data_IF_218930437358
#
_entry.id   IF_218930437358
#
_cell.length_a   1.000
_cell.length_b   1.000
_cell.length_c   1.000
_cell.angle_alpha   90.00
_cell.angle_beta   90.00
_cell.angle_gamma   90.00
#
_symmetry.space_group_name_H-M   'P 1'
#
loop_
_entity.id
_entity.type
_entity.pdbx_description
1 polymer ?
#
# COMPACT_ATOMS: atom_id res chain seq x y z
N UNK A 1 8.50 7.72 5.46
CA UNK A 1 7.60 6.43 5.74
C UNK A 1 7.16 6.98 7.72
N UNK A 2 8.22 7.21 8.44
CA UNK A 2 8.23 7.47 9.79
C UNK A 2 6.78 9.00 10.03
N UNK A 3 7.00 10.01 9.19
CA UNK A 3 5.54 10.86 9.19
C UNK A 3 4.25 10.51 8.58
N UNK A 4 4.45 9.41 8.15
CA UNK A 4 2.70 8.79 7.61
C UNK A 4 2.39 8.00 8.15
N UNK A 5 3.71 6.88 9.25
CA UNK A 5 3.10 6.40 10.50
C UNK A 5 2.55 7.10 11.34
N UNK A 6 3.10 8.21 11.62
CA UNK A 6 3.27 9.43 12.41
C UNK A 6 1.44 9.84 11.97
N UNK A 7 0.80 10.23 10.87
CA UNK A 7 -0.66 10.31 10.11
C UNK A 7 -1.20 9.07 10.58
N UNK A 8 -1.24 7.87 10.23
CA UNK A 8 -2.38 6.85 10.50
C UNK A 8 -2.13 6.43 11.51
N UNK A 9 -1.24 6.71 12.94
CA UNK A 9 -1.20 6.74 14.07
C UNK A 9 -1.86 8.02 14.77
N UNK A 10 -1.52 9.00 13.90
CA UNK A 10 -1.79 10.34 14.51
C UNK A 10 -3.88 10.31 14.37
N UNK A 11 -4.24 9.68 12.76
CA UNK A 11 -5.48 9.40 12.60
C UNK A 11 -6.08 8.52 13.34
N UNK A 12 -5.77 7.18 13.47
CA UNK A 12 -6.23 6.45 15.14
C UNK A 12 -6.34 7.06 16.21
N UNK A 13 -5.22 7.69 16.65
CA UNK A 13 -5.57 8.19 17.80
C UNK A 13 -6.10 9.61 18.27
N UNK A 14 -6.13 10.54 17.36
CA UNK A 14 -7.15 11.82 17.73
C UNK A 14 -8.58 11.21 17.29
N UNK A 15 -8.97 10.33 16.57
CA UNK A 15 -10.46 9.81 15.78
C UNK A 15 -11.31 8.77 16.68
N UNK A 16 -10.16 7.60 17.40
CA UNK A 16 -10.76 6.86 17.86
C UNK A 16 -11.18 7.31 19.85
N UNK A 17 -10.40 8.52 19.43
CA UNK A 17 -10.37 9.68 20.81
C UNK A 17 -11.90 10.20 20.92
N UNK A 18 -12.19 10.70 19.79
CA UNK A 18 -13.38 11.82 19.60
C UNK A 18 -15.02 11.60 19.22
N UNK A 19 -14.70 9.87 18.76
CA UNK A 19 -16.15 9.26 18.76
C UNK A 19 -16.32 8.83 20.39
N UNK A 20 -16.19 9.45 21.06
CA UNK A 20 -17.18 9.17 23.02
C UNK A 20 -18.46 8.59 22.75
N UNK A 21 -19.18 8.53 21.47
CA UNK A 21 -20.75 7.66 21.71
C UNK A 21 -20.62 6.37 21.64
N UNK A 22 -20.76 5.96 22.96
CA UNK A 22 -20.42 4.11 23.13
C UNK A 22 -20.28 3.39 22.73
N UNK A 23 -19.72 2.96 21.24
CA UNK A 23 -19.48 2.29 20.46
C UNK A 23 -18.11 2.26 19.35
N UNK A 24 -17.39 3.34 20.08
CA UNK A 24 -15.83 2.85 19.42
C UNK A 24 -15.11 1.69 20.08
N UNK A 25 -14.63 0.45 19.30
CA UNK A 25 -14.18 -0.34 19.87
C UNK A 25 -12.84 -0.13 20.54
N UNK A 26 -13.00 -0.87 21.58
CA UNK A 26 -11.67 -0.38 22.82
C UNK A 26 -10.20 -0.81 22.18
N UNK A 27 -10.44 -1.65 21.39
CA UNK A 27 -9.25 -2.39 20.72
C UNK A 27 -8.90 -1.87 19.67
N UNK A 28 -9.33 -1.05 19.09
CA UNK A 28 -8.54 -0.67 18.05
C UNK A 28 -7.35 0.92 18.67
N UNK A 29 -7.71 1.06 20.03
CA UNK A 29 -7.13 1.90 20.98
C UNK A 29 -5.64 0.90 21.20
N UNK A 30 -5.85 -0.35 20.82
CA UNK A 30 -4.84 -1.01 21.48
C UNK A 30 -3.72 -1.12 20.70
N UNK A 31 -4.20 -1.24 19.11
CA UNK A 31 -3.94 -1.00 18.00
C UNK A 31 -2.71 -0.02 17.40
N UNK A 32 -3.50 1.07 17.59
CA UNK A 32 -2.88 2.54 17.20
C UNK A 32 -2.14 3.07 18.75
N UNK A 33 -2.19 2.39 20.15
CA UNK A 33 -0.93 2.76 20.97
C UNK A 33 0.01 1.75 21.05
N UNK A 34 0.15 0.45 20.30
CA UNK A 34 1.07 -0.35 20.53
C UNK A 34 2.02 0.00 18.95
N UNK A 35 1.22 0.33 18.31
CA UNK A 35 2.24 1.13 17.07
C UNK A 35 3.02 2.50 17.44
N UNK A 36 2.53 3.32 18.39
CA UNK A 36 2.94 4.83 19.26
C UNK A 36 4.27 4.43 19.65
N UNK A 37 3.73 3.53 20.65
CA UNK A 37 4.87 3.12 21.74
C UNK A 37 6.18 2.07 20.62
N UNK A 38 5.77 1.50 20.13
CA UNK A 38 6.76 1.41 19.42
C UNK A 38 7.77 2.05 18.43
N UNK A 39 7.31 3.26 18.14
CA UNK A 39 7.82 4.12 17.10
C UNK A 39 8.81 4.82 18.20
N UNK A 40 7.83 5.45 19.76
CA UNK A 40 8.72 6.27 20.09
C UNK A 40 9.89 4.99 20.95
N UNK A 41 9.07 3.92 20.96
CA UNK A 41 10.83 3.26 21.92
C UNK A 41 12.06 3.59 20.65
N UNK A 42 11.80 2.92 19.57
CA UNK A 42 12.64 3.38 18.55
C UNK A 42 13.94 4.33 18.16
N UNK A 43 12.71 5.58 18.12
CA UNK A 43 13.08 6.85 18.18
C UNK A 43 14.46 7.06 19.37
N UNK A 44 13.25 6.78 20.64
CA UNK A 44 14.29 6.80 22.26
C UNK A 44 15.50 6.09 22.30
N UNK A 45 15.98 4.93 21.53
CA UNK A 45 17.07 4.03 21.34
C UNK A 45 17.60 4.10 20.35
N UNK A 46 17.44 5.25 19.31
CA UNK A 46 18.40 6.14 18.38
C UNK A 46 18.30 5.59 17.01
N UNK A 47 17.20 4.56 16.87
CA UNK A 47 16.79 3.76 15.46
C UNK A 47 16.60 5.19 14.69
N UNK A 48 17.40 5.54 13.49
CA UNK A 48 16.41 6.03 12.51
C UNK A 48 16.08 6.00 10.89
N UNK A 49 16.71 4.62 11.34
CA UNK A 49 15.80 3.86 9.51
C UNK A 49 14.42 3.59 9.84
N UNK A 50 13.61 3.63 10.63
CA UNK A 50 11.97 3.89 10.90
C UNK A 50 11.72 2.10 11.84
N UNK A 51 12.51 1.62 11.97
CA UNK A 51 12.24 -0.09 12.89
C UNK A 51 11.55 0.48 14.33
N UNK A 52 10.86 -0.64 14.26
CA UNK A 52 9.81 -0.35 15.41
C UNK A 52 10.65 -1.33 16.70
N UNK A 53 10.54 -0.69 17.77
CA UNK A 53 11.12 -2.20 18.75
C UNK A 53 9.84 -2.82 19.66
N UNK A 54 9.81 -4.07 19.18
CA UNK A 54 8.54 -4.65 20.03
C UNK A 54 8.92 -5.10 21.24
N UNK A 55 8.79 -4.17 22.28
CA UNK A 55 8.47 -4.12 23.92
C UNK A 55 7.47 -5.44 24.28
N UNK A 56 7.59 -5.53 25.15
CA UNK A 56 6.19 -6.43 26.31
C UNK A 56 5.00 -5.55 26.70
N UNK A 57 4.63 -4.73 26.34
CA UNK A 57 3.99 -3.59 25.93
C UNK A 57 3.54 -3.47 24.89
N UNK A 58 3.83 -3.50 23.82
CA UNK A 58 3.71 -3.04 22.55
C UNK A 58 3.09 -4.67 21.77
N UNK A 59 4.02 -5.70 22.32
CA UNK A 59 3.17 -7.24 22.18
C UNK A 59 1.44 -7.16 23.04
N UNK A 60 1.22 -6.95 24.39
CA UNK A 60 -0.03 -6.67 25.30
C UNK A 60 -0.90 -6.03 24.32
N UNK A 61 -0.06 -4.85 24.11
CA UNK A 61 -1.35 -3.82 22.92
C UNK A 61 -1.93 -4.49 21.36
N UNK A 62 -0.67 -5.23 20.89
CA UNK A 62 -1.11 -6.10 19.95
C UNK A 62 -2.03 -7.34 20.10
N UNK A 63 -1.75 -8.51 21.30
CA UNK A 63 -2.69 -9.31 21.77
C UNK A 63 -4.44 -8.75 21.95
N UNK A 64 -4.11 -7.64 22.81
CA UNK A 64 -5.75 -7.07 22.79
C UNK A 64 -6.93 -6.69 21.66
N UNK A 65 -5.60 -6.22 20.39
CA UNK A 65 -6.55 -5.35 19.79
C UNK A 65 -6.39 -6.46 18.62
N UNK A 66 -5.93 -7.72 18.53
CA UNK A 66 -6.58 -9.21 17.97
C UNK A 66 -7.48 -10.21 18.30
N UNK A 67 -8.07 -9.81 19.88
CA UNK A 67 -8.58 -10.53 20.75
C UNK A 67 -10.00 -9.52 20.56
N UNK A 68 -9.80 -8.17 19.97
CA UNK A 68 -11.24 -7.63 19.70
C UNK A 68 -11.92 -7.40 18.63
N UNK A 69 -10.75 -7.98 17.91
CA UNK A 69 -10.60 -8.36 15.49
C UNK A 69 -11.17 -9.54 15.95
N UNK A 70 -11.28 -10.53 16.33
CA UNK A 70 -11.66 -11.52 15.78
C UNK A 70 -13.37 -11.43 16.06
N UNK A 71 -13.89 -11.24 16.95
CA UNK A 71 -15.58 -11.18 17.05
C UNK A 71 -16.17 -10.41 15.98
N UNK A 72 -15.54 -8.99 16.07
CA UNK A 72 -15.75 -8.10 14.72
C UNK A 72 -15.94 -8.50 13.28
N UNK A 73 -14.97 -9.81 13.29
CA UNK A 73 -14.93 -9.69 11.62
C UNK A 73 -15.81 -10.98 11.69
N UNK A 74 -16.31 -12.12 13.04
CA UNK A 74 -17.11 -13.07 12.73
C UNK A 74 -18.67 -12.31 12.85
N UNK A 75 -18.94 -11.42 13.45
CA UNK A 75 -19.89 -10.70 13.31
C UNK A 75 -20.28 -10.05 11.58
N UNK A 76 -19.42 -9.45 11.45
CA UNK A 76 -19.61 -8.70 9.51
C UNK A 76 -19.55 -9.66 8.68
N UNK A 77 -19.20 -11.02 8.73
CA UNK A 77 -19.65 -12.12 7.81
C UNK A 77 -20.89 -12.50 7.92
N UNK A 78 -21.66 -12.41 9.34
CA UNK A 78 -23.20 -12.78 9.87
C UNK A 78 -23.80 -11.85 9.22
N UNK A 79 -23.42 -10.69 8.98
CA UNK A 79 -24.61 -9.26 8.79
C UNK A 79 -25.22 -9.09 7.48
N UNK A 80 -26.36 -8.63 7.28
CA UNK A 80 -26.43 -8.16 5.59
C UNK A 80 -26.27 -6.67 5.67
N UNK A 81 -26.41 -6.45 4.95
CA UNK A 81 -25.39 -4.18 4.30
C UNK A 81 -26.24 -3.96 5.18
N UNK A 82 -25.87 -3.07 6.05
CA UNK A 82 -26.72 -1.78 7.14
C UNK A 82 -25.61 -0.77 7.22
N UNK A 83 -25.47 0.24 7.23
CA UNK A 83 -24.94 1.79 7.17
C UNK A 83 -23.93 1.04 8.70
N UNK A 84 -24.38 0.92 10.13
CA UNK A 84 -23.58 0.17 11.05
C UNK A 84 -22.83 -0.78 10.04
N UNK A 85 -22.73 -1.70 9.73
CA UNK A 85 -21.84 -3.15 9.43
C UNK A 85 -20.97 -2.10 7.96
N UNK A 86 -20.73 -0.84 7.51
CA UNK A 86 -19.87 -0.50 6.78
C UNK A 86 -19.28 0.25 7.67
N UNK A 87 -19.08 0.96 8.79
CA UNK A 87 -18.30 1.30 9.46
C UNK A 87 -17.74 0.80 10.58
N UNK A 88 -18.22 -0.51 11.17
CA UNK A 88 -17.82 -1.51 11.38
C UNK A 88 -16.01 -1.91 10.53
N UNK A 89 -16.88 -2.56 9.48
CA UNK A 89 -15.87 -2.87 8.92
C UNK A 89 -14.07 -1.81 8.30
N UNK A 90 -14.89 -0.79 8.79
CA UNK A 90 -13.72 0.58 7.68
C UNK A 90 -12.78 -0.06 9.06
N UNK A 91 -13.31 0.20 10.73
CA UNK A 91 -12.97 -0.11 11.68
C UNK A 91 -11.50 -1.12 11.74
N UNK A 92 -12.35 -2.57 11.21
CA UNK A 92 -11.65 -3.53 11.09
C UNK A 92 -10.79 -3.66 10.33
N UNK A 93 -10.22 -2.95 9.08
CA UNK A 93 -9.61 -2.34 8.12
C UNK A 93 -8.49 -1.79 8.73
N UNK A 94 -8.89 -0.73 9.32
CA UNK A 94 -7.90 0.20 9.98
C UNK A 94 -6.95 -0.77 10.77
N UNK A 95 -7.61 -1.43 12.25
CA UNK A 95 -6.51 -2.22 12.84
C UNK A 95 -6.22 -2.80 12.46
N UNK A 96 -6.74 -3.86 11.29
CA UNK A 96 -5.97 -4.83 10.46
C UNK A 96 -4.36 -4.24 9.84
N UNK A 97 -4.60 -2.75 9.43
CA UNK A 97 -3.53 -2.11 8.47
C UNK A 97 -2.44 -1.50 9.55
N UNK A 98 -2.59 -1.22 11.15
CA UNK A 98 -2.18 -0.55 12.04
C UNK A 98 -1.24 -2.15 12.62
N UNK A 99 -1.61 -3.13 12.40
CA UNK A 99 -1.15 -4.45 12.79
C UNK A 99 -0.25 -5.01 11.86
N UNK A 100 -0.89 -4.79 10.52
CA UNK A 100 0.26 -5.58 9.68
C UNK A 100 1.41 -4.26 9.48
N UNK A 101 0.97 -3.11 9.58
CA UNK A 101 2.38 -2.06 9.61
C UNK A 101 3.19 -2.09 11.09
N UNK A 102 2.95 -2.80 12.09
CA UNK A 102 3.37 -2.84 13.42
C UNK A 102 4.43 -3.96 12.87
N UNK A 103 3.99 -4.95 12.14
CA UNK A 103 4.80 -6.42 11.69
C UNK A 103 6.01 -6.03 10.68
N UNK A 104 5.35 -5.49 9.55
CA UNK A 104 6.17 -5.00 8.58
C UNK A 104 7.89 -3.94 9.01
N UNK A 105 7.56 -3.00 10.40
CA UNK A 105 8.51 -2.14 10.67
C UNK A 105 9.21 -2.94 11.78
N UNK A 106 8.01 -3.80 12.81
CA UNK A 106 8.91 -4.32 13.83
C UNK A 106 9.62 -5.88 13.61
N UNK A 107 9.91 -6.16 12.28
CA UNK A 107 11.11 -6.93 12.36
C UNK A 107 10.36 -8.57 12.86
N UNK A 108 9.15 -8.60 13.37
CA UNK A 108 8.85 -9.34 14.32
C UNK A 108 8.48 -10.47 13.41
N UNK A 109 8.64 -12.06 13.29
CA UNK A 109 8.65 -12.89 12.14
C UNK A 109 6.99 -13.49 12.19
N UNK A 110 6.66 -12.77 10.63
CA UNK A 110 5.66 -14.19 9.61
C UNK A 110 4.39 -13.97 9.51
N UNK A 111 4.18 -12.94 10.08
CA UNK A 111 2.48 -12.84 10.35
C UNK A 111 1.72 -11.60 9.88
N UNK A 112 2.65 -10.58 8.95
CA UNK A 112 2.24 -9.55 8.27
C UNK A 112 1.11 -10.00 7.26
N UNK A 113 1.57 -10.68 6.30
CA UNK A 113 1.08 -11.60 5.41
C UNK A 113 -0.32 -12.21 5.27
N UNK A 114 -0.87 -12.53 6.76
CA UNK A 114 -2.08 -13.08 7.39
C UNK A 114 -3.33 -11.76 7.62
N UNK A 115 -2.12 -10.55 8.27
CA UNK A 115 -3.12 -9.41 8.48
C UNK A 115 -3.63 -8.91 6.92
N UNK A 116 -2.58 -8.71 6.07
CA UNK A 116 -3.19 -8.32 4.75
C UNK A 116 -3.97 -8.87 3.57
N UNK A 117 -3.96 -10.04 4.37
CA UNK A 117 -4.97 -11.13 3.30
C UNK A 117 -6.46 -10.95 4.75
N UNK A 118 -6.25 -10.68 5.41
CA UNK A 118 -7.47 -10.47 6.16
C UNK A 118 -7.93 -9.12 5.50
N UNK A 119 -7.43 -7.99 5.59
CA UNK A 119 -8.11 -6.58 5.26
C UNK A 119 -8.72 -6.89 4.07
N UNK A 120 -7.95 -7.34 2.96
CA UNK A 120 -8.00 -8.03 1.68
C UNK A 120 -9.83 -8.11 1.49
N UNK A 121 -10.11 -9.82 2.77
CA UNK A 121 -11.19 -10.20 3.09
C UNK A 121 -12.30 -9.43 3.44
N UNK A 122 -12.14 -8.19 4.52
CA UNK A 122 -13.10 -7.36 4.77
C UNK A 122 -13.39 -6.35 3.72
N UNK A 123 -12.31 -6.15 3.01
CA UNK A 123 -12.60 -4.87 2.10
C UNK A 123 -13.68 -5.65 1.00
N UNK A 124 -13.25 -7.07 0.55
CA UNK A 124 -14.55 -7.93 -0.44
C UNK A 124 -15.73 -7.72 -0.24
N UNK A 125 -15.58 -7.69 1.41
CA UNK A 125 -17.26 -7.78 2.38
C UNK A 125 -17.73 -6.50 2.51
N UNK A 126 -16.92 -5.64 2.04
CA UNK A 126 -17.78 -4.20 2.21
C UNK A 126 -18.41 -4.11 0.16
N UNK A 127 -16.95 -4.79 -0.32
CA UNK A 127 -17.82 -4.55 -1.81
C UNK A 127 -18.89 -5.34 -1.87
N UNK A 128 -19.12 -6.54 -1.87
CA UNK A 128 -20.02 -7.42 -1.63
C UNK A 128 -21.73 -6.99 -1.23
N UNK A 129 -21.28 -6.35 0.36
CA UNK A 129 -22.54 -5.33 0.91
C UNK A 129 -22.92 -4.39 0.22
N UNK A 130 -22.04 -3.69 -0.66
CA UNK A 130 -22.70 -2.47 -1.00
C UNK A 130 -23.32 -2.92 -2.81
N UNK A 131 -22.89 -3.81 -3.15
CA UNK A 131 -23.19 -4.70 -4.50
C UNK A 131 -24.75 -4.21 -5.07
N UNK A 132 -25.19 -3.57 -5.67
CA UNK A 132 -26.50 -2.86 -6.18
C UNK A 132 -26.19 -3.17 -7.85
N UNK A 133 -26.45 -4.44 -7.80
CA UNK A 133 -26.87 -4.84 -9.31
C UNK A 133 -26.40 -4.33 -10.83
N UNK A 134 -25.07 -3.82 -10.69
CA UNK A 134 -24.55 -3.26 -11.52
C UNK A 134 -22.70 -3.84 -11.44
N UNK A 135 -22.64 -3.55 -12.51
CA UNK A 135 -21.15 -4.23 -12.97
C UNK A 135 -19.63 -3.77 -12.82
N UNK A 136 -20.30 -2.31 -12.02
CA UNK A 136 -19.12 -0.65 -11.56
C UNK A 136 -18.76 -1.32 -9.99
N UNK A 137 -17.50 -0.85 -9.90
CA UNK A 137 -17.15 -1.37 -8.41
C UNK A 137 -17.65 -0.30 -7.11
N UNK A 138 -18.27 -1.05 -6.42
CA UNK A 138 -19.14 0.10 -4.99
C UNK A 138 -17.99 0.95 -4.50
N UNK A 139 -17.04 -0.05 -3.96
CA UNK A 139 -15.88 1.00 -3.32
C UNK A 139 -15.38 2.12 -4.42
N UNK A 140 -15.28 1.96 -5.78
CA UNK A 140 -14.68 2.66 -6.61
C UNK A 140 -15.70 3.94 -6.48
N UNK A 141 -17.17 3.76 -6.82
CA UNK A 141 -18.03 4.69 -6.48
C UNK A 141 -18.23 5.36 -5.41
N UNK A 142 -18.18 4.77 -4.19
CA UNK A 142 -17.76 4.96 -3.10
C UNK A 142 -16.68 6.87 -2.95
N UNK A 143 -15.83 6.13 -3.42
CA UNK A 143 -14.08 7.45 -3.28
C UNK A 143 -14.27 7.90 -4.43
N UNK A 144 -15.51 8.05 -4.99
CA UNK A 144 -15.48 8.94 -6.56
C UNK A 144 -16.30 10.22 -6.08
N UNK A 145 -16.94 10.09 -5.11
CA UNK A 145 -17.64 10.79 -4.38
C UNK A 145 -17.23 12.43 -4.21
N UNK A 146 -17.60 13.19 -4.56
CA UNK A 146 -17.32 15.09 -4.52
C UNK A 146 -17.41 15.40 -3.26
N UNK A 147 -18.32 15.00 -2.39
CA UNK A 147 -18.41 15.30 -1.12
C UNK A 147 -18.41 14.16 -0.16
N UNK A 148 -16.97 13.60 -0.21
CA UNK A 148 -17.22 12.50 0.49
C UNK A 148 -17.42 12.36 2.31
N UNK A 149 -18.18 11.56 2.81
CA UNK A 149 -18.22 11.90 4.63
C UNK A 149 -16.74 11.60 4.65
N UNK A 150 -16.90 11.58 6.51
CA UNK A 150 -15.91 11.12 6.88
C UNK A 150 -15.57 9.67 6.79
N UNK A 151 -16.65 9.20 7.07
CA UNK A 151 -16.11 7.86 6.79
C UNK A 151 -15.79 7.01 5.50
N UNK A 152 -16.47 7.68 4.50
CA UNK A 152 -15.28 7.42 2.91
C UNK A 152 -14.00 8.02 2.99
N UNK A 153 -14.03 9.23 3.63
CA UNK A 153 -12.45 9.73 3.53
C UNK A 153 -11.48 8.46 3.93
N UNK A 154 -12.15 7.79 5.18
CA UNK A 154 -11.31 6.96 5.68
C UNK A 154 -11.28 6.06 5.20
N UNK A 155 -12.02 5.31 4.71
CA UNK A 155 -11.92 3.94 3.43
C UNK A 155 -11.54 4.50 2.32
N UNK A 156 -11.12 5.81 1.54
CA UNK A 156 -10.35 6.01 0.58
C UNK A 156 -9.09 5.60 1.67
N UNK A 157 -8.50 6.56 2.72
CA UNK A 157 -7.25 6.39 2.92
C UNK A 157 -6.28 4.78 3.00
N UNK A 158 -7.49 4.08 3.68
CA UNK A 158 -7.67 2.39 4.08
C UNK A 158 -7.14 1.57 3.00
N UNK A 159 -8.25 1.64 1.67
CA UNK A 159 -8.19 1.53 0.40
C UNK A 159 -6.85 1.35 -0.17
N UNK A 160 -6.42 2.90 -0.08
CA UNK A 160 -5.08 3.35 -0.94
C UNK A 160 -3.71 2.84 0.25
N UNK A 161 -3.67 2.74 1.04
CA UNK A 161 -3.03 1.58 1.69
C UNK A 161 -2.63 0.41 1.93
N UNK A 162 -4.07 -0.58 1.62
CA UNK A 162 -4.27 -1.49 1.10
C UNK A 162 -3.96 -2.06 -0.12
N UNK A 163 -4.34 -1.32 -1.45
CA UNK A 163 -3.50 -1.44 -2.35
C UNK A 163 -2.20 -0.99 -2.74
N UNK A 164 -1.73 -0.04 -2.10
CA UNK A 164 -0.10 -0.01 -2.30
C UNK A 164 0.46 -0.87 -1.51
N UNK A 165 0.29 -1.65 -0.14
CA UNK A 165 1.00 -2.34 0.39
C UNK A 165 0.82 -4.33 -0.65
N UNK A 166 -0.27 -4.58 -0.77
CA UNK A 166 -1.17 -5.40 -1.82
C UNK A 166 0.15 -5.66 -2.94
N UNK A 167 0.44 -4.66 -3.79
CA UNK A 167 1.15 -4.57 -5.02
C UNK A 167 2.60 -4.76 -4.50
N UNK A 168 3.12 -3.87 -3.70
CA UNK A 168 4.00 -3.61 -3.45
C UNK A 168 4.38 -5.55 -2.82
N UNK A 169 3.81 -6.22 -2.41
CA UNK A 169 4.16 -7.31 -1.39
C UNK A 169 4.02 -8.54 -2.32
N UNK A 170 3.14 -8.37 -3.82
CA UNK A 170 2.75 -9.26 -5.03
C UNK A 170 4.77 -9.34 -5.76
N UNK A 171 4.82 -7.54 -5.75
CA UNK A 171 6.07 -7.44 -6.42
C UNK A 171 7.16 -8.33 -5.84
N UNK A 172 7.54 -8.31 -4.14
CA UNK A 172 7.99 -9.01 -3.77
C UNK A 172 8.26 -10.36 -3.35
N UNK A 173 7.21 -10.86 -3.51
CA UNK A 173 6.66 -11.96 -3.24
C UNK A 173 6.34 -13.16 -4.17
N UNK A 174 5.33 -12.45 -5.17
CA UNK A 174 5.44 -12.77 -5.97
C UNK A 174 4.05 -13.45 -6.45
N UNK A 175 3.25 -14.32 -7.44
CA UNK A 175 2.21 -14.91 -7.81
C UNK A 175 0.98 -15.62 -6.68
N UNK A 176 1.80 -16.22 -5.66
CA UNK A 176 1.55 -17.16 -4.53
C UNK A 176 1.10 -16.06 -3.36
N UNK A 177 1.52 -14.80 -3.36
CA UNK A 177 1.01 -14.06 -2.47
C UNK A 177 -0.34 -13.51 -2.47
N UNK A 178 -0.31 -12.96 -3.99
CA UNK A 178 -1.42 -12.06 -4.14
C UNK A 178 -2.82 -13.13 -4.27
N UNK A 179 -3.83 -13.08 -3.15
CA UNK A 179 -5.36 -13.48 -3.87
C UNK A 179 -6.25 -12.83 -4.64
N UNK A 180 -7.26 -12.95 -5.22
CA UNK A 180 -7.65 -12.22 -6.57
C UNK A 180 -8.46 -11.39 -5.81
N UNK A 181 -9.38 -10.40 -6.21
CA UNK A 181 -9.86 -9.29 -5.13
C UNK A 181 -11.25 -9.15 -5.88
N UNK A 182 -12.27 -8.55 -5.43
CA UNK A 182 -13.60 -8.47 -5.65
C UNK A 182 -13.31 -7.16 -6.36
N UNK A 183 -13.07 -6.15 -6.18
CA UNK A 183 -12.69 -4.95 -6.76
C UNK A 183 -11.18 -5.06 -7.26
N UNK A 184 -11.13 -4.68 -8.85
CA UNK A 184 -10.37 -4.78 -9.80
C UNK A 184 -9.14 -3.07 -9.61
N UNK A 185 -8.12 -3.13 -8.67
CA UNK A 185 -7.22 -2.27 -7.94
C UNK A 185 -6.91 -1.47 -9.68
N UNK A 186 -6.68 -2.40 -10.64
CA UNK A 186 -5.94 -1.72 -11.52
C UNK A 186 -6.99 -0.56 -12.14
N UNK A 187 -8.25 -1.04 -12.87
CA UNK A 187 -8.82 -0.01 -13.16
C UNK A 187 -9.28 1.21 -11.95
N UNK A 188 -8.99 0.68 -10.69
CA UNK A 188 -9.19 2.05 -9.63
C UNK A 188 -8.23 3.08 -10.02
N UNK A 189 -7.37 2.55 -9.79
CA UNK A 189 -5.77 3.40 -10.10
C UNK A 189 -5.94 4.21 -11.65
N UNK A 190 -5.72 3.58 -12.83
CA UNK A 190 -6.38 4.08 -13.81
C UNK A 190 -6.94 5.39 -13.95
N UNK A 191 -8.06 5.41 -13.47
CA UNK A 191 -9.37 6.11 -13.49
C UNK A 191 -9.12 7.03 -12.20
N UNK A 192 -8.05 7.23 -11.56
CA UNK A 192 -7.61 8.27 -10.18
C UNK A 192 -9.05 7.91 -9.44
N UNK A 193 -9.73 6.99 -9.13
CA UNK A 193 -10.57 6.20 -8.31
C UNK A 193 -9.72 6.24 -6.65
N UNK A 194 -8.78 6.09 -6.76
CA UNK A 194 -7.78 5.77 -5.08
C UNK A 194 -6.61 6.81 -5.62
N UNK A 195 -6.87 7.24 -4.66
CA UNK A 195 -5.83 9.15 -4.63
C UNK A 195 -4.25 8.39 -3.79
N UNK A 196 -3.73 7.49 -4.47
CA UNK A 196 -2.42 7.59 -4.16
C UNK A 196 -1.63 8.82 -3.84
N UNK A 197 -1.42 9.96 -4.77
CA UNK A 197 -0.73 10.78 -4.40
C UNK A 197 -1.05 11.74 -3.36
N UNK A 198 -2.27 12.02 -2.93
CA UNK A 198 -2.43 12.76 -1.37
C UNK A 198 -2.32 12.17 -0.64
N UNK A 199 -2.55 10.19 -0.90
CA UNK A 199 -2.20 9.59 0.70
C UNK A 199 -0.79 8.86 0.99
N UNK A 200 -0.14 8.30 -0.13
CA UNK A 200 1.22 7.83 -0.20
C UNK A 200 2.43 8.49 -1.08
N UNK A 201 2.22 9.94 -1.13
CA UNK A 201 2.90 10.42 -1.99
C UNK A 201 3.45 10.19 -3.76
N UNK A 202 2.99 9.20 -3.80
CA UNK A 202 3.08 8.59 -4.80
C UNK A 202 1.93 8.77 -6.18
N UNK A 203 2.34 8.71 -7.78
CA UNK A 203 1.32 8.71 -8.63
C UNK A 203 1.01 7.03 -8.96
N UNK A 204 -0.27 6.84 -9.32
CA UNK A 204 -1.15 6.07 -9.56
C UNK A 204 -0.52 5.39 -10.88
N UNK A 205 0.12 5.88 -11.50
CA UNK A 205 0.72 5.43 -12.87
C UNK A 205 1.92 4.45 -12.43
N UNK A 206 2.15 4.92 -11.00
CA UNK A 206 3.75 4.69 -10.68
C UNK A 206 3.40 3.09 -10.22
N UNK A 207 2.83 3.20 -9.39
CA UNK A 207 1.69 1.75 -9.16
C UNK A 207 1.18 0.97 -9.91
N UNK A 208 0.44 1.58 -10.74
CA UNK A 208 -0.26 0.62 -11.89
C UNK A 208 1.12 0.34 -12.78
N UNK A 209 2.37 0.89 -12.90
CA UNK A 209 3.51 0.39 -13.58
C UNK A 209 4.20 -1.01 -13.02
N UNK A 210 3.80 -1.17 -11.80
CA UNK A 210 4.60 -1.44 -10.77
C UNK A 210 3.84 -3.35 -10.99
N UNK A 211 2.71 -2.92 -11.06
CA UNK A 211 1.56 -4.19 -10.82
C UNK A 211 1.31 -4.83 -12.15
N UNK A 212 1.92 -3.86 -13.35
CA UNK A 212 1.49 -4.66 -14.48
C UNK A 212 3.30 -4.97 -14.96
N UNK A 213 4.29 -4.96 -14.00
CA UNK A 213 5.28 -5.72 -14.38
C UNK A 213 4.98 -7.04 -13.52
N UNK A 214 4.30 -6.89 -12.23
CA UNK A 214 4.36 -8.00 -11.97
C UNK A 214 3.37 -8.98 -12.53
N UNK A 215 2.44 -8.54 -12.77
CA UNK A 215 1.11 -9.28 -13.98
C UNK A 215 2.22 -9.79 -15.02
N UNK A 216 2.64 -9.18 -15.61
CA UNK A 216 4.03 -10.21 -16.80
C UNK A 216 4.24 -10.81 -16.10
N UNK A 217 5.43 -10.73 -15.41
CA UNK A 217 6.11 -12.07 -14.35
C UNK A 217 5.54 -13.26 -14.40
N UNK A 218 3.92 -12.76 -13.69
CA UNK A 218 3.34 -14.13 -13.56
C UNK A 218 2.75 -15.03 -15.01
N UNK A 219 2.67 -13.86 -15.93
CA UNK A 219 1.73 -14.64 -17.40
C UNK A 219 3.10 -15.66 -17.95
N UNK A 220 4.55 -14.91 -17.88
CA UNK A 220 5.72 -15.58 -18.22
C UNK A 220 5.94 -17.04 -17.43
N UNK A 221 5.79 -16.73 -16.20
CA UNK A 221 5.91 -17.81 -15.21
C UNK A 221 4.94 -19.09 -15.39
N UNK A 222 3.72 -18.74 -16.12
CA UNK A 222 2.58 -19.62 -16.78
C UNK A 222 2.55 -20.05 -18.18
N UNK A 223 3.57 -19.93 -18.66
CA UNK A 223 3.58 -19.94 -20.20
C UNK A 223 2.84 -19.16 -20.79
N UNK A 224 2.16 -17.90 -20.36
CA UNK A 224 0.43 -17.55 -21.23
C UNK A 224 1.32 -16.44 -21.79
N UNK A 225 2.29 -16.17 -22.10
CA UNK A 225 2.61 -14.62 -22.36
C UNK A 225 3.35 -14.88 -23.53
N UNK A 226 3.13 -15.44 -25.07
CA UNK A 226 3.57 -15.73 -26.41
C UNK A 226 4.17 -14.16 -26.77
N UNK A 227 3.98 -13.40 -26.61
CA UNK A 227 4.44 -11.59 -26.52
C UNK A 227 4.81 -11.41 -25.29
N UNK A 228 5.92 -11.97 -24.84
CA UNK A 228 6.53 -11.21 -23.44
C UNK A 228 7.63 -10.34 -23.68
N UNK A 229 8.49 -10.58 -24.77
CA UNK A 229 9.28 -9.67 -25.49
C UNK A 229 8.63 -8.32 -25.50
N UNK A 230 7.62 -8.23 -26.08
CA UNK A 230 7.05 -6.87 -26.89
C UNK A 230 6.31 -5.93 -25.27
N UNK A 231 5.63 -6.47 -25.04
CA UNK A 231 5.07 -6.39 -23.28
C UNK A 231 6.06 -5.66 -22.73
N UNK A 232 7.12 -6.37 -22.40
CA UNK A 232 8.45 -5.95 -21.40
C UNK A 232 8.75 -4.50 -22.20
N UNK A 233 9.03 -4.42 -23.44
CA UNK A 233 9.91 -3.11 -24.36
C UNK A 233 8.40 -2.43 -24.42
N UNK A 234 7.28 -2.23 -23.93
CA UNK A 234 6.33 -1.07 -23.84
C UNK A 234 6.40 -0.79 -22.42
N UNK A 235 6.43 -1.29 -21.36
CA UNK A 235 6.27 -1.23 -20.63
C UNK A 235 7.53 -0.38 -20.16
N UNK A 236 8.94 -0.91 -20.34
CA UNK A 236 9.65 -0.22 -20.32
C UNK A 236 10.08 1.43 -20.69
N UNK A 237 9.28 1.62 -21.51
CA UNK A 237 9.06 3.06 -22.59
C UNK A 237 7.96 3.55 -21.71
N UNK A 238 7.34 2.89 -21.11
CA UNK A 238 5.89 3.68 -20.28
C UNK A 238 7.07 4.22 -18.85
N UNK A 239 7.46 2.93 -18.33
CA UNK A 239 7.78 3.33 -17.20
C UNK A 239 9.16 4.45 -17.14
N UNK A 240 10.13 4.79 -18.77
CA UNK A 240 10.89 5.59 -18.65
C UNK A 240 10.15 7.18 -18.43
N UNK A 241 9.08 7.08 -19.40
CA UNK A 241 8.71 8.37 -19.79
C UNK A 241 7.79 8.62 -18.30
N UNK A 242 7.54 8.17 -17.80
CA UNK A 242 7.03 8.42 -16.46
C UNK A 242 8.16 8.97 -15.44
N UNK A 243 9.35 8.01 -15.65
CA UNK A 243 10.68 9.08 -14.99
C UNK A 243 10.81 10.31 -15.82
N UNK A 244 10.67 10.33 -16.90
CA UNK A 244 11.07 11.47 -17.15
C UNK A 244 10.32 12.50 -17.55
N UNK A 245 9.11 12.02 -17.27
CA UNK A 245 7.74 13.74 -17.00
C UNK A 245 8.01 13.76 -15.25
N UNK A 246 8.09 12.78 -14.31
CA UNK A 246 8.14 12.82 -12.75
C UNK A 246 10.28 14.06 -13.03
N UNK A 247 10.63 13.78 -13.24
CA UNK A 247 11.98 14.36 -13.28
C UNK A 247 12.12 15.57 -13.65
N UNK A 248 11.11 15.84 -15.11
CA UNK A 248 10.92 17.21 -15.44
C UNK A 248 10.03 18.25 -14.30
N UNK A 249 9.46 17.72 -13.63
CA UNK A 249 8.36 18.28 -12.90
C UNK A 249 9.23 18.70 -11.60
N UNK A 250 10.31 18.52 -10.84
CA UNK A 250 11.15 18.41 -10.16
C UNK A 250 11.59 20.48 -10.39
N UNK A 251 11.85 20.74 -11.61
CA UNK A 251 12.68 21.91 -12.00
C UNK A 251 11.49 23.11 -11.93
N UNK A 252 10.28 23.24 -11.32
CA UNK A 252 9.36 24.20 -10.81
C UNK A 252 9.26 24.37 -9.11
N UNK A 253 9.23 25.69 -9.27
CA UNK A 253 9.14 26.07 -7.44
C UNK A 253 7.85 25.51 -6.75
N UNK A 254 8.17 23.89 -6.02
CA UNK A 254 6.96 23.26 -5.51
C UNK A 254 7.13 23.69 -4.03
N UNK A 255 6.15 23.80 -3.51
CA UNK A 255 5.81 23.89 -1.63
C UNK A 255 7.11 22.04 -1.19
N UNK A 256 6.93 22.35 -0.02
CA UNK A 256 7.96 20.84 0.31
C UNK A 256 7.39 19.86 0.56
N UNK A 257 5.84 19.87 0.61
CA UNK A 257 4.96 18.53 0.25
C UNK A 257 4.66 17.92 -1.13
N UNK A 258 4.94 18.61 -2.20
CA UNK A 258 4.83 18.58 -3.28
C UNK A 258 6.60 17.94 -3.61
N UNK A 259 7.59 18.49 -3.43
CA UNK A 259 9.11 17.77 -3.56
C UNK A 259 8.86 16.55 -3.04
N UNK A 260 8.57 16.21 -2.00
CA UNK A 260 8.31 14.96 -1.07
C UNK A 260 7.62 13.44 -1.99
N UNK A 261 6.55 14.52 -2.48
CA UNK A 261 5.62 13.41 -3.15
C UNK A 261 6.45 12.82 -4.76
N UNK A 262 7.03 14.01 -5.39
CA UNK A 262 7.57 13.85 -6.45
C UNK A 262 8.95 13.27 -6.21
N UNK A 263 9.74 12.76 -5.12
CA UNK A 263 10.82 12.00 -4.80
C UNK A 263 10.56 10.51 -4.49
N UNK A 264 9.23 10.24 -4.25
CA UNK A 264 9.03 9.49 -3.85
C UNK A 264 8.36 8.84 -5.20
N UNK A 265 7.67 9.30 -5.94
CA UNK A 265 7.56 9.20 -7.08
C UNK A 265 8.20 8.29 -8.15
N UNK A 266 9.17 8.93 -8.06
CA UNK A 266 10.53 9.09 -8.88
C UNK A 266 11.32 7.61 -8.12
N UNK A 267 11.57 7.59 -7.04
CA UNK A 267 12.12 6.27 -6.31
C UNK A 267 11.43 5.15 -6.74
N UNK A 268 10.00 4.86 -7.02
CA UNK A 268 9.06 3.79 -7.14
C UNK A 268 9.08 3.70 -8.78
N UNK A 269 9.28 4.85 -9.75
CA UNK A 269 9.89 4.95 -11.16
C UNK A 269 11.00 3.84 -11.50
N UNK A 270 11.73 4.66 -10.57
CA UNK A 270 12.87 3.73 -10.78
C UNK A 270 13.21 2.20 -10.57
N UNK A 271 12.22 2.02 -9.25
CA UNK A 271 12.07 0.37 -8.60
C UNK A 271 11.54 -0.23 -9.78
N UNK A 272 10.60 0.42 -9.94
CA UNK A 272 9.98 -0.41 -11.10
C UNK A 272 10.39 -0.82 -12.21
N UNK A 273 11.16 0.19 -12.88
CA UNK A 273 12.22 -0.29 -13.96
C UNK A 273 13.47 -1.19 -13.48
N UNK A 274 13.88 -1.18 -12.54
CA UNK A 274 15.12 -2.54 -12.04
C UNK A 274 14.26 -3.90 -11.56
N UNK A 275 12.71 -3.68 -11.59
CA UNK A 275 11.87 -4.72 -11.38
C UNK A 275 11.74 -5.12 -12.35
N UNK A 276 11.67 -4.65 -13.51
CA UNK A 276 11.12 -4.67 -14.83
C UNK A 276 12.16 -5.80 -15.17
N UNK A 277 13.30 -5.22 -15.53
CA UNK A 277 14.47 -5.66 -15.77
C UNK A 277 15.32 -6.94 -15.19
N UNK A 278 14.31 -6.52 -13.91
CA UNK A 278 15.10 -8.18 -13.07
C UNK A 278 13.89 -9.59 -13.81
N UNK A 279 12.54 -9.40 -14.06
CA UNK A 279 11.94 -10.43 -14.53
C UNK A 279 12.24 -10.23 -16.07
N UNK A 280 12.44 -9.06 -17.00
CA UNK A 280 13.12 -9.84 -18.09
C UNK A 280 13.81 -10.69 -18.24
N UNK A 281 15.50 -10.33 -17.26
CA UNK A 281 16.54 -11.24 -17.38
C UNK A 281 15.95 -12.52 -16.95
N UNK A 282 15.23 -12.80 -15.68
CA UNK A 282 14.80 -14.13 -15.51
C UNK A 282 14.23 -14.33 -17.15
N UNK A 283 13.44 -14.20 -17.59
CA UNK A 283 12.28 -14.67 -18.82
C UNK A 283 13.10 -14.64 -20.17
N UNK A 284 14.75 -14.70 -19.59
CA UNK A 284 15.65 -14.44 -20.59
C UNK A 284 17.30 -15.13 -20.40
N UNK A 285 17.18 -15.61 -19.30
CA UNK A 285 17.69 -17.16 -19.24
C UNK A 285 17.36 -18.00 -20.16
N UNK A 286 16.53 -18.07 -20.44
CA UNK A 286 15.70 -18.89 -21.79
C UNK A 286 16.62 -18.28 -22.99
N UNK A 287 16.65 -16.80 -23.58
CA UNK A 287 16.83 -16.38 -24.71
C UNK A 287 17.88 -15.29 -24.38
N UNK A 288 19.19 -15.38 -25.21
CA UNK A 288 20.13 -14.02 -24.98
C UNK A 288 19.66 -12.21 -24.78
N UNK A 289 19.95 -11.60 -23.62
CA UNK A 289 19.17 -10.61 -23.55
C UNK A 289 20.84 -9.43 -23.11
N UNK A 290 20.34 -8.27 -24.08
CA UNK A 290 21.62 -7.64 -24.00
C UNK A 290 21.91 -6.85 -23.31
N UNK A 291 22.89 -6.69 -22.28
CA UNK A 291 24.10 -6.51 -20.76
C UNK A 291 24.11 -4.95 -20.65
N UNK A 292 24.03 -4.36 -21.73
CA UNK A 292 24.56 -2.95 -22.27
C UNK A 292 23.45 -1.07 -21.23
N UNK A 293 22.33 -1.76 -21.15
CA UNK A 293 21.20 -0.88 -21.14
C UNK A 293 20.55 -0.79 -19.96
N UNK A 294 20.94 -1.68 -19.00
CA UNK A 294 20.36 -2.67 -17.50
C UNK A 294 21.57 -1.40 -16.79
N UNK A 295 23.22 -1.42 -17.08
CA UNK A 295 23.90 -0.75 -16.39
C UNK A 295 23.23 1.24 -15.83
N UNK A 296 23.15 1.51 -16.98
CA UNK A 296 23.03 2.94 -17.49
C UNK A 296 21.51 3.26 -16.37
N UNK A 297 20.33 2.02 -16.36
CA UNK A 297 19.26 2.66 -15.35
C UNK A 297 19.31 2.50 -13.93
N UNK A 298 20.57 1.37 -13.76
CA UNK A 298 21.01 0.91 -12.46
C UNK A 298 21.73 2.43 -12.15
N UNK A 299 22.49 2.63 -12.69
CA UNK A 299 23.04 4.01 -12.27
C UNK A 299 22.20 5.16 -11.74
N UNK A 300 21.38 5.69 -12.83
CA UNK A 300 20.04 6.59 -12.29
C UNK A 300 19.14 5.97 -11.04
N UNK A 301 18.90 5.21 -10.88
CA UNK A 301 18.50 4.46 -9.97
C UNK A 301 19.28 4.75 -8.73
N UNK A 302 20.57 4.44 -8.38
CA UNK A 302 21.15 4.54 -7.70
C UNK A 302 21.59 5.95 -7.13
N UNK A 303 21.36 6.69 -7.86
CA UNK A 303 21.38 8.64 -8.34
C UNK A 303 20.40 9.09 -7.50
N UNK A 304 19.03 8.49 -7.92
CA UNK A 304 18.34 9.06 -7.16
C UNK A 304 17.63 8.64 -5.77
N UNK A 305 18.20 6.62 -5.27
CA UNK A 305 18.21 6.48 -4.16
C UNK A 305 19.48 7.87 -3.17
N UNK A 306 20.65 7.82 -3.25
CA UNK A 306 21.36 9.14 -2.86
C UNK A 306 20.34 10.47 -2.75
N UNK A 307 19.97 10.73 -4.09
CA UNK A 307 19.01 12.11 -3.43
C UNK A 307 18.59 11.51 -2.37
N UNK A 308 17.41 10.84 -2.73
CA UNK A 308 16.50 10.35 -1.58
C UNK A 308 17.12 10.36 0.11
N UNK A 309 18.55 9.72 -0.12
CA UNK A 309 18.81 9.83 1.31
C UNK A 309 19.29 10.99 2.08
N UNK A 310 20.22 12.05 1.18
CA UNK A 310 20.62 13.15 1.55
C UNK A 310 19.55 14.30 1.94
N UNK A 311 17.68 13.90 1.21
CA UNK A 311 17.22 14.95 1.80
C UNK A 311 16.42 14.45 2.73
N UNK A 312 16.40 13.03 3.31
CA UNK A 312 15.43 12.43 4.55
C UNK A 312 16.43 12.03 5.75
N UNK A 313 18.00 12.44 5.12
CA UNK A 313 18.64 11.54 6.64
C UNK A 313 18.79 10.34 6.83
N UNK A 314 18.26 9.66 5.87
CA UNK A 314 18.27 7.95 5.75
C UNK A 314 19.80 7.33 5.69
#
# INVERSE_FOLDING_TARGET
MQQRCNRISAWGCSELANNTEAHSPRFGNHASSGLCISFETGVKAGFTNGTCHVTPEVRNARLLALQGLQPCIAELQQQKAQTSSLLKAIHAVAIILLLSSLEIYGETEGTWEVHLNAAGTVLDLIERQLAASNNVSCIGELLSNSTPSFEIRALGFFVATYVWTDILAEAAHGASYSKPRMFDYLSLLQNDAIDLRSIMGCRNSVITAIKQVSLLFISMQKGQEPEAPERTKALSLSIRHLIQETASAFTDAHTDLEVDSCWVTLLHAYASLVYLQTVAAHGALESDFDVQETSQDAWQASTAIQGFEQRFGV
#
